data_IF_118793505428
#
_entry.id   IF_118793505428
#
_cell.length_a   1.000
_cell.length_b   1.000
_cell.length_c   1.000
_cell.angle_alpha   90.00
_cell.angle_beta   90.00
_cell.angle_gamma   90.00
#
_symmetry.space_group_name_H-M   'P 1'
#
loop_
_entity.id
_entity.type
_entity.pdbx_description
1 polymer ?
#
# COMPACT_ATOMS: atom_id res chain seq x y z
N UNK A 1 32.90 2.20 28.79
CA UNK A 1 32.45 1.32 28.06
C UNK A 1 31.66 0.37 29.03
N UNK A 2 30.16 0.45 28.59
CA UNK A 2 29.00 -0.12 28.84
C UNK A 2 29.29 -1.88 28.29
N UNK A 3 30.00 -2.61 29.06
CA UNK A 3 30.20 -4.16 27.79
C UNK A 3 28.54 -5.03 27.89
N UNK A 4 27.71 -4.74 28.42
CA UNK A 4 26.35 -4.62 28.54
C UNK A 4 25.78 -4.36 27.36
N UNK A 5 25.96 -3.18 27.04
CA UNK A 5 24.76 -2.28 26.06
C UNK A 5 25.57 -2.62 25.00
N UNK A 6 26.87 -3.18 24.12
CA UNK A 6 27.57 -3.95 23.18
C UNK A 6 27.25 -4.92 22.97
N UNK A 7 26.76 -6.20 24.07
CA UNK A 7 26.35 -7.24 23.86
C UNK A 7 24.63 -7.32 23.33
N UNK A 8 23.64 -6.12 24.16
CA UNK A 8 22.21 -6.12 23.51
C UNK A 8 22.23 -5.60 22.50
N UNK A 9 23.05 -4.85 21.98
CA UNK A 9 23.09 -4.29 20.40
C UNK A 9 23.77 -4.97 19.75
N UNK A 10 24.83 -5.98 19.87
CA UNK A 10 24.85 -7.00 19.20
C UNK A 10 23.87 -8.62 19.10
N UNK A 11 23.33 -8.77 19.77
CA UNK A 11 22.35 -9.31 19.98
C UNK A 11 20.99 -8.88 19.23
N UNK A 12 20.62 -7.58 19.36
CA UNK A 12 19.37 -6.77 18.42
C UNK A 12 19.73 -6.91 16.97
N UNK A 13 21.05 -6.26 16.88
CA UNK A 13 21.51 -6.97 14.95
C UNK A 13 21.22 -8.33 14.33
N UNK A 14 21.30 -9.41 15.79
CA UNK A 14 21.58 -10.59 15.28
C UNK A 14 20.25 -11.23 15.22
N UNK A 15 19.37 -10.85 15.56
CA UNK A 15 17.93 -11.12 15.85
C UNK A 15 17.05 -10.47 14.75
N UNK A 16 17.81 -9.31 14.37
CA UNK A 16 16.32 -8.38 13.41
C UNK A 16 17.36 -8.50 12.44
N UNK A 17 19.05 -8.92 11.72
CA UNK A 17 18.79 -8.68 10.47
C UNK A 17 18.64 -7.81 9.91
N UNK A 18 18.03 -8.42 8.48
CA UNK A 18 17.52 -7.29 7.60
C UNK A 18 16.22 -6.71 7.68
N UNK A 19 15.82 -7.27 8.58
CA UNK A 19 14.49 -6.60 9.34
C UNK A 19 14.33 -4.94 9.64
N UNK A 20 13.49 -4.52 9.09
CA UNK A 20 13.65 -2.93 9.57
C UNK A 20 12.15 -2.63 9.92
N UNK A 21 12.60 -2.02 11.69
CA UNK A 21 12.10 -1.64 12.56
C UNK A 21 11.05 -0.20 12.17
N UNK A 22 10.05 0.14 11.94
CA UNK A 22 9.26 1.08 11.51
C UNK A 22 9.71 2.82 13.07
N UNK A 23 9.46 3.38 12.83
CA UNK A 23 9.62 4.47 13.80
C UNK A 23 7.81 4.48 14.31
N UNK A 24 7.08 3.92 15.30
CA UNK A 24 5.87 4.35 15.83
C UNK A 24 5.70 4.96 17.25
N UNK A 25 4.41 5.35 17.72
CA UNK A 25 4.18 5.98 18.44
C UNK A 25 2.83 5.12 19.20
N UNK A 26 2.85 5.48 20.59
CA UNK A 26 0.97 5.52 21.12
C UNK A 26 0.32 5.86 20.58
N UNK A 27 -0.76 5.34 20.13
CA UNK A 27 -1.97 5.97 19.31
C UNK A 27 -1.46 5.91 18.17
N UNK A 28 -0.90 5.28 17.20
CA UNK A 28 -0.77 4.57 16.00
C UNK A 28 -1.15 3.56 15.84
N UNK A 29 -2.08 3.04 14.95
CA UNK A 29 -2.53 1.63 14.20
C UNK A 29 -1.30 1.21 13.34
N UNK A 30 -1.01 -0.21 14.08
CA UNK A 30 0.19 -0.89 13.19
C UNK A 30 -0.87 -2.22 13.58
N UNK A 31 -0.03 -2.60 11.85
CA UNK A 31 -0.16 -4.13 11.81
C UNK A 31 0.79 -4.63 11.85
N UNK A 32 0.98 -5.81 12.75
CA UNK A 32 2.07 -6.87 13.06
C UNK A 32 2.08 -8.21 12.15
N UNK A 33 2.90 -8.96 11.63
CA UNK A 33 2.92 -9.83 10.84
C UNK A 33 3.86 -10.99 11.76
N UNK A 34 2.76 -11.84 12.07
CA UNK A 34 3.61 -12.64 13.15
C UNK A 34 3.65 -13.85 12.48
N UNK A 35 4.70 -14.68 12.28
CA UNK A 35 4.74 -16.11 11.84
C UNK A 35 4.41 -16.72 13.63
N UNK A 36 3.29 -17.60 13.15
CA UNK A 36 2.73 -18.26 13.90
C UNK A 36 2.89 -20.05 13.60
N UNK A 37 3.40 -21.13 14.17
CA UNK A 37 3.82 -22.55 13.93
C UNK A 37 2.55 -23.48 14.62
N UNK A 38 2.13 -24.39 13.86
CA UNK A 38 1.01 -24.89 13.76
C UNK A 38 0.77 -26.31 13.91
N UNK A 39 1.61 -26.86 14.96
CA UNK A 39 2.60 -28.04 14.42
C UNK A 39 3.39 -28.15 13.29
N UNK A 40 3.32 -28.72 11.95
CA UNK A 40 4.10 -29.00 11.05
C UNK A 40 4.01 -27.75 9.67
N UNK A 41 2.79 -26.99 9.86
CA UNK A 41 2.28 -25.76 9.42
C UNK A 41 2.75 -24.53 10.13
N UNK A 42 3.52 -23.24 9.16
CA UNK A 42 4.27 -22.11 9.32
C UNK A 42 3.18 -21.33 8.75
N UNK A 43 2.39 -20.48 9.41
CA UNK A 43 1.60 -19.40 8.48
C UNK A 43 1.98 -17.74 9.19
N UNK A 44 1.37 -17.02 8.57
CA UNK A 44 1.93 -15.74 8.87
C UNK A 44 0.60 -14.87 8.93
N UNK A 45 0.24 -14.61 10.48
CA UNK A 45 -0.82 -13.87 11.34
C UNK A 45 -0.78 -12.66 10.69
N UNK A 46 -1.41 -11.57 10.17
CA UNK A 46 -1.44 -10.10 10.39
C UNK A 46 -2.55 -9.68 11.73
N UNK A 47 -1.96 -9.29 12.53
CA UNK A 47 -2.40 -8.47 13.98
C UNK A 47 -2.44 -7.16 13.76
N UNK A 48 -3.61 -6.69 13.61
CA UNK A 48 -4.11 -4.93 13.25
C UNK A 48 -4.74 -4.59 14.61
N UNK A 49 -4.22 -3.29 15.39
CA UNK A 49 -4.60 -2.69 16.00
C UNK A 49 -3.98 -1.18 16.81
N UNK A 50 -4.56 -0.75 17.30
CA UNK A 50 -4.00 0.70 17.98
C UNK A 50 -2.85 0.10 18.99
N UNK A 51 -1.81 0.48 18.87
CA UNK A 51 -0.79 0.69 19.77
C UNK A 51 -0.97 1.30 20.74
N UNK A 52 -1.27 1.08 22.30
CA UNK A 52 -1.77 1.39 23.61
C UNK A 52 -0.72 1.83 24.40
N UNK A 53 0.38 0.82 24.13
CA UNK A 53 1.69 1.51 25.39
C UNK A 53 2.61 0.60 24.85
N UNK A 54 4.39 1.45 24.69
CA UNK A 54 5.56 0.86 24.34
C UNK A 54 6.25 1.03 25.89
N UNK A 55 7.05 -0.11 26.44
CA UNK A 55 7.92 -0.36 27.48
C UNK A 55 8.88 -0.78 27.17
N UNK A 56 9.78 -1.02 28.33
CA UNK A 56 11.21 -1.04 28.28
C UNK A 56 12.22 -0.37 27.36
N UNK A 57 13.65 -1.22 27.38
CA UNK A 57 14.61 -0.74 26.54
C UNK A 57 15.31 -1.64 25.99
N UNK A 58 16.13 -1.16 25.12
CA UNK A 58 17.04 -2.21 24.49
C UNK A 58 16.33 -3.47 24.10
N UNK A 59 17.12 -5.02 24.61
CA UNK A 59 16.47 -6.09 23.82
C UNK A 59 15.04 -6.22 24.43
N UNK A 60 14.52 -5.65 25.65
CA UNK A 60 13.39 -5.69 26.06
C UNK A 60 12.51 -5.17 26.14
N UNK A 61 12.63 -4.04 24.78
CA UNK A 61 11.39 -3.33 24.57
C UNK A 61 10.47 -4.05 24.01
N UNK A 62 9.17 -3.61 24.52
CA UNK A 62 7.93 -4.42 23.79
C UNK A 62 6.80 -2.87 23.33
N UNK A 63 5.69 -3.56 22.98
CA UNK A 63 4.34 -2.61 22.63
C UNK A 63 3.67 -3.19 22.65
N UNK A 64 2.40 -2.76 23.38
CA UNK A 64 0.70 -3.24 23.51
C UNK A 64 0.16 -2.85 22.55
N UNK A 65 -0.43 -3.83 21.50
CA UNK A 65 -1.82 -3.71 20.87
C UNK A 65 -2.76 -4.05 20.52
N UNK A 66 -3.95 -3.17 21.13
CA UNK A 66 -5.29 -3.40 21.17
C UNK A 66 -5.98 -3.66 20.15
N UNK A 67 -6.89 -4.75 19.88
CA UNK A 67 -7.66 -4.62 18.94
C UNK A 67 -9.22 -5.12 19.57
N UNK A 68 -10.16 -4.71 18.73
CA UNK A 68 -11.72 -4.83 18.96
C UNK A 68 -11.61 -6.80 18.19
N UNK A 69 -11.99 -7.61 18.64
CA UNK A 69 -12.09 -9.01 18.14
C UNK A 69 -13.43 -9.37 18.40
N UNK A 70 -14.41 -9.48 17.62
CA UNK A 70 -15.79 -10.32 17.51
C UNK A 70 -16.31 -9.50 18.43
N UNK A 71 -16.39 -7.89 19.27
CA UNK A 71 -16.71 -7.38 20.04
C UNK A 71 -15.85 -7.58 21.35
N UNK A 72 -14.91 -8.14 21.57
CA UNK A 72 -14.13 -8.33 22.92
C UNK A 72 -12.64 -7.71 22.51
N UNK A 73 -12.45 -7.04 23.69
CA UNK A 73 -11.36 -6.21 23.81
C UNK A 73 -9.78 -7.04 23.82
N UNK A 74 -9.01 -7.60 22.67
CA UNK A 74 -8.02 -7.99 22.75
C UNK A 74 -7.01 -7.62 22.64
N UNK A 75 -5.98 -7.83 23.50
CA UNK A 75 -4.67 -6.75 23.84
C UNK A 75 -2.98 -7.97 23.61
N UNK A 76 -2.39 -7.64 22.97
CA UNK A 76 -1.80 -8.42 22.54
C UNK A 76 -0.23 -7.58 22.81
N UNK A 77 1.13 -8.06 23.82
CA UNK A 77 2.55 -7.58 24.14
C UNK A 77 3.39 -8.32 22.88
N UNK A 78 3.51 -7.27 22.29
CA UNK A 78 5.05 -7.68 21.27
C UNK A 78 6.03 -7.48 21.59
N UNK A 79 7.39 -8.25 21.96
CA UNK A 79 8.89 -7.77 21.90
C UNK A 79 8.91 -7.08 20.33
N UNK A 80 10.07 -6.26 20.77
CA UNK A 80 10.10 -5.44 19.18
C UNK A 80 10.75 -5.98 18.51
N UNK A 81 12.45 -6.75 19.43
CA UNK A 81 12.91 -7.59 18.91
C UNK A 81 12.77 -9.22 18.74
N UNK A 82 11.74 -9.72 18.29
CA UNK A 82 11.70 -10.95 18.29
C UNK A 82 11.75 -11.79 16.89
N UNK A 83 12.12 -13.21 16.68
CA UNK A 83 12.65 -13.60 15.89
C UNK A 83 10.75 -13.98 14.85
N UNK A 84 10.14 -14.19 16.01
CA UNK A 84 8.70 -14.22 15.38
C UNK A 84 7.66 -13.48 14.36
N UNK A 85 8.48 -12.22 14.87
CA UNK A 85 7.62 -10.95 14.18
C UNK A 85 8.24 -10.82 12.99
N UNK A 86 7.69 -10.65 11.65
CA UNK A 86 8.10 -10.70 10.20
C UNK A 86 8.23 -9.26 9.73
N UNK A 87 7.21 -8.80 10.02
CA UNK A 87 7.08 -7.29 9.61
C UNK A 87 5.99 -6.75 10.87
N UNK A 88 6.84 -5.11 10.79
CA UNK A 88 5.56 -4.06 11.60
C UNK A 88 5.09 -2.98 10.57
N UNK A 89 4.15 -2.82 10.30
CA UNK A 89 3.24 -1.58 9.50
C UNK A 89 2.70 -0.93 9.84
N UNK A 90 3.05 0.53 9.50
CA UNK A 90 2.65 1.74 10.72
C UNK A 90 1.55 2.30 9.13
N UNK A 91 0.18 2.03 9.68
CA UNK A 91 -1.47 1.82 8.97
C UNK A 91 -1.64 3.61 8.92
N UNK A 92 -1.61 4.01 10.21
CA UNK A 92 -2.08 4.88 10.60
C UNK A 92 -1.55 5.67 11.91
N UNK A 93 -0.99 7.03 11.56
CA UNK A 93 -0.33 7.88 13.10
C UNK A 93 -1.85 8.58 13.68
N UNK A 94 -1.67 8.00 15.07
CA UNK A 94 -2.81 8.93 15.91
C UNK A 94 -2.74 10.03 16.96
N UNK A 95 -3.15 11.31 16.53
CA UNK A 95 -2.97 11.73 17.83
C UNK A 95 -3.04 11.64 19.06
N UNK A 96 -2.50 11.45 19.97
CA UNK A 96 -2.75 11.31 21.66
C UNK A 96 -1.54 11.99 22.31
N UNK A 97 -2.06 12.36 23.79
CA UNK A 97 -1.56 13.46 24.62
C UNK A 97 -0.43 12.13 25.40
N UNK A 98 -1.02 10.86 25.80
CA UNK A 98 -0.58 10.05 26.76
C UNK A 98 0.74 9.09 26.35
N UNK A 99 1.41 9.13 26.62
CA UNK A 99 2.60 7.78 26.52
C UNK A 99 2.02 6.21 26.34
N UNK A 100 1.05 5.95 27.51
CA UNK A 100 -0.04 5.09 27.90
C UNK A 100 -1.65 5.28 27.77
N UNK A 101 -1.96 4.23 27.05
CA UNK A 101 -3.68 4.77 26.28
C UNK A 101 -4.34 4.25 27.12
N UNK A 102 -4.06 3.05 28.58
CA UNK A 102 -4.76 2.37 29.04
C UNK A 102 -6.65 2.77 29.21
N UNK A 103 -6.41 3.91 29.60
CA UNK A 103 -8.28 4.38 29.38
C UNK A 103 -9.13 4.41 28.54
N UNK A 104 -8.14 3.33 27.13
CA UNK A 104 -9.32 2.64 26.04
C UNK A 104 -9.84 1.61 26.29
N UNK A 105 -9.31 0.84 27.86
CA UNK A 105 -10.11 -0.41 27.61
C UNK A 105 -11.70 0.10 28.61
N UNK A 106 -11.54 0.87 28.81
CA UNK A 106 -13.05 1.55 29.50
C UNK A 106 -14.09 2.27 28.23
N UNK A 107 -13.42 2.75 27.31
CA UNK A 107 -14.63 3.45 26.44
C UNK A 107 -14.53 2.29 25.03
N UNK A 108 -15.76 2.74 24.76
CA UNK A 108 -16.49 1.83 23.57
C UNK A 108 -16.90 2.90 22.49
N UNK A 109 -16.80 1.96 20.99
CA UNK A 109 -17.67 3.14 19.75
C UNK A 109 -17.10 4.16 19.75
N UNK A 110 -17.54 5.55 19.73
CA UNK A 110 -17.32 6.82 19.40
C UNK A 110 -16.28 6.93 20.55
N UNK A 111 -16.27 7.22 21.62
CA UNK A 111 -15.31 7.65 22.48
C UNK A 111 -13.77 7.15 22.49
N UNK A 112 -13.50 5.62 22.02
CA UNK A 112 -12.34 4.97 22.02
C UNK A 112 -11.70 5.11 20.78
N UNK A 113 -12.86 6.51 19.59
CA UNK A 113 -11.67 6.68 18.30
C UNK A 113 -11.34 7.95 19.08
N UNK A 114 -9.85 7.46 18.21
CA UNK A 114 -8.09 8.30 17.87
C UNK A 114 -8.46 9.61 16.93
N UNK A 115 -8.13 10.70 16.93
CA UNK A 115 -8.23 11.39 15.65
C UNK A 115 -6.80 11.11 14.95
N UNK A 116 -7.00 11.86 13.87
CA UNK A 116 -5.32 11.82 12.76
C UNK A 116 -4.78 12.12 13.25
N UNK A 117 -3.19 11.93 13.18
CA UNK A 117 -2.24 13.02 12.91
C UNK A 117 -2.25 13.60 12.04
N UNK A 118 -2.65 14.68 11.47
CA UNK A 118 -2.35 15.34 10.33
C UNK A 118 -1.17 16.34 9.99
N UNK A 119 -0.18 16.84 11.29
CA UNK A 119 0.52 17.31 11.64
C UNK A 119 1.37 17.03 12.12
N UNK A 120 2.70 17.91 12.48
CA UNK A 120 3.58 17.06 13.61
C UNK A 120 5.15 16.36 12.93
N UNK A 121 6.35 16.74 13.75
CA UNK A 121 7.41 15.86 13.28
C UNK A 121 7.25 13.97 13.26
N UNK A 122 7.76 13.74 12.15
CA UNK A 122 6.99 11.97 12.19
C UNK A 122 6.60 11.97 10.51
N UNK A 123 5.90 12.84 10.43
CA UNK A 123 5.34 12.71 9.55
C UNK A 123 6.20 12.92 8.28
N UNK A 124 6.55 11.79 8.15
CA UNK A 124 7.62 12.01 6.34
C UNK A 124 6.77 11.09 6.01
N UNK A 125 5.72 12.00 5.22
CA UNK A 125 5.27 11.94 4.18
C UNK A 125 6.72 10.91 2.79
N UNK A 126 6.59 9.80 3.14
CA UNK A 126 7.22 8.88 1.98
C UNK A 126 5.96 9.39 0.88
N UNK A 127 5.95 10.64 0.40
CA UNK A 127 5.95 11.41 -0.76
C UNK A 127 7.17 10.45 -1.45
N UNK A 128 6.63 9.71 -2.27
CA UNK A 128 7.60 9.17 -3.25
C UNK A 128 7.57 10.80 -4.52
N UNK A 129 8.69 11.07 -3.99
CA UNK A 129 9.38 12.31 -4.38
C UNK A 129 10.01 11.90 -6.08
N UNK A 130 9.05 11.59 -6.67
CA UNK A 130 9.38 11.52 -8.31
C UNK A 130 9.95 12.75 -8.51
N UNK A 131 11.06 12.74 -8.28
CA UNK A 131 11.87 14.27 -8.89
C UNK A 131 11.30 15.25 -9.61
N UNK A 132 11.31 16.05 -9.31
CA UNK A 132 10.93 17.43 -10.84
C UNK A 132 10.76 17.12 -11.86
N UNK A 133 12.26 16.08 -12.32
CA UNK A 133 12.98 15.86 -13.63
C UNK A 133 11.36 14.61 -14.01
N UNK A 134 11.46 13.46 -13.57
CA UNK A 134 11.01 12.20 -13.57
C UNK A 134 9.98 12.54 -13.75
N UNK A 135 9.10 13.89 -13.03
CA UNK A 135 7.64 14.08 -13.24
C UNK A 135 7.43 14.55 -14.41
N UNK A 136 8.12 15.31 -15.10
CA UNK A 136 8.14 15.81 -16.44
C UNK A 136 8.65 15.07 -17.22
N UNK A 137 9.47 14.24 -17.34
CA UNK A 137 9.90 12.96 -18.49
C UNK A 137 8.32 12.14 -18.18
N UNK A 138 7.88 11.84 -17.09
CA UNK A 138 6.67 10.99 -17.19
C UNK A 138 5.32 11.67 -17.97
N UNK A 139 5.18 13.10 -17.58
CA UNK A 139 4.61 13.86 -18.51
C UNK A 139 4.90 13.68 -19.85
N UNK A 140 5.78 14.14 -20.49
CA UNK A 140 6.96 14.20 -21.50
C UNK A 140 6.57 12.70 -21.90
N UNK A 141 6.78 11.76 -21.94
CA UNK A 141 5.67 10.35 -22.41
C UNK A 141 4.67 9.75 -22.78
N UNK A 142 3.61 10.42 -21.36
CA UNK A 142 2.46 10.36 -21.58
C UNK A 142 1.71 11.30 -22.73
N UNK A 143 2.56 12.49 -22.94
CA UNK A 143 1.98 13.32 -24.26
C UNK A 143 2.47 12.65 -25.39
N UNK A 144 3.66 12.00 -25.89
CA UNK A 144 4.07 11.14 -26.98
C UNK A 144 3.71 9.93 -26.63
N UNK A 145 3.12 9.82 -26.33
CA UNK A 145 1.93 8.12 -26.15
C UNK A 145 0.70 8.57 -26.61
N UNK A 146 0.05 9.68 -25.75
CA UNK A 146 -1.32 9.89 -26.28
C UNK A 146 -0.85 10.55 -27.58
N UNK A 147 0.13 11.27 -28.59
CA UNK A 147 0.30 11.72 -29.71
C UNK A 147 0.39 10.85 -30.88
N UNK A 148 1.19 9.28 -30.07
CA UNK A 148 1.27 7.76 -31.19
C UNK A 148 -0.37 7.23 -31.20
N UNK A 149 -1.05 6.82 -30.12
CA UNK A 149 -1.89 6.38 -29.94
C UNK A 149 -2.94 7.67 -31.10
N UNK A 150 -2.97 8.93 -30.89
CA UNK A 150 -4.12 9.26 -32.11
C UNK A 150 -3.64 9.72 -33.52
N UNK A 151 -2.45 9.49 -33.49
CA UNK A 151 -1.70 9.12 -34.84
C UNK A 151 -2.10 7.59 -35.65
N UNK A 152 -1.99 6.77 -34.82
CA UNK A 152 -2.60 5.35 -34.98
C UNK A 152 -4.28 5.13 -35.43
N UNK A 153 -4.74 6.03 -33.71
CA UNK A 153 -6.15 5.95 -34.54
C UNK A 153 -6.48 6.87 -35.71
N UNK A 154 -5.87 7.66 -35.98
CA UNK A 154 -5.97 8.15 -37.46
C UNK A 154 -5.80 7.45 -38.89
N UNK A 155 -4.84 6.87 -38.59
CA UNK A 155 -4.61 5.57 -39.69
C UNK A 155 -5.18 4.59 -40.05
N UNK A 156 -5.97 4.20 -38.61
CA UNK A 156 -6.33 3.13 -38.62
C UNK A 156 -7.90 3.86 -38.75
N UNK A 157 -8.37 5.00 -38.59
CA UNK A 157 -9.80 5.84 -39.10
C UNK A 157 -9.21 5.73 -40.44
N UNK A 158 -8.27 6.27 -41.27
CA UNK A 158 -7.93 6.58 -43.05
C UNK A 158 -8.05 4.83 -43.59
N UNK A 159 -7.47 4.17 -43.07
CA UNK A 159 -7.87 2.51 -43.82
C UNK A 159 -9.07 2.02 -43.45
N UNK A 160 -10.02 2.26 -42.40
CA UNK A 160 -11.15 1.94 -42.13
C UNK A 160 -11.92 3.18 -43.22
N UNK A 161 -11.73 4.06 -43.32
CA UNK A 161 -12.29 4.55 -44.60
C UNK A 161 -11.96 4.53 -45.93
N UNK A 162 -10.71 4.07 -45.88
CA UNK A 162 -10.71 3.53 -47.62
C UNK A 162 -11.39 2.36 -47.87
N UNK A 163 -11.38 1.44 -46.98
CA UNK A 163 -11.84 -0.20 -46.79
C UNK A 163 -13.37 0.16 -46.93
N UNK A 164 -14.18 1.00 -46.65
CA UNK A 164 -15.41 1.42 -47.12
C UNK A 164 -15.39 2.04 -48.07
N UNK A 165 -14.62 3.08 -48.59
CA UNK A 165 -14.51 3.40 -50.07
C UNK A 165 -14.52 2.15 -50.98
N UNK A 166 -13.47 1.07 -51.08
CA UNK A 166 -13.61 -0.05 -51.60
C UNK A 166 -14.63 -0.69 -51.77
N UNK A 167 -14.99 -0.82 -50.47
CA UNK A 167 -16.31 -1.46 -50.39
C UNK A 167 -17.62 -1.14 -51.03
N UNK A 168 -17.50 0.29 -51.06
CA UNK A 168 -18.73 1.23 -51.39
C UNK A 168 -18.33 0.86 -53.10
N UNK A 169 -16.97 0.87 -53.87
CA UNK A 169 -16.69 0.77 -55.22
C UNK A 169 -17.06 -0.54 -55.67
N UNK A 170 -17.32 -1.88 -54.65
CA UNK A 170 -17.59 -2.95 -54.96
C UNK A 170 -19.40 -2.87 -54.64
N UNK A 171 -19.71 -2.57 -54.20
CA UNK A 171 -21.17 -2.62 -53.89
C UNK A 171 -21.61 -1.59 -55.38
N UNK A 172 -21.16 -0.62 -55.59
CA UNK A 172 -21.60 0.15 -56.99
C UNK A 172 -21.52 -0.54 -58.46
N UNK A 173 -20.10 -1.62 -58.00
CA UNK A 173 -19.83 -2.11 -59.27
C UNK A 173 -21.06 -3.72 -59.42
N UNK A 174 -21.40 -4.07 -58.60
CA UNK A 174 -22.58 -5.02 -57.83
C UNK A 174 -24.16 -4.36 -58.74
N UNK A 175 -24.16 -3.52 -58.50
CA UNK A 175 -25.30 -2.10 -58.65
C UNK A 175 -25.06 -2.08 -60.40
N UNK A 176 -24.51 -1.85 -61.40
CA UNK A 176 -24.55 -1.58 -62.80
C UNK A 176 -23.87 -2.75 -63.19
N UNK A 177 -24.85 -3.94 -63.04
CA UNK A 177 -25.45 -4.97 -64.20
C UNK A 177 -26.15 -4.34 -65.10
N UNK A 178 -26.66 -3.61 -66.38
CA UNK A 178 -27.78 -3.47 -66.48
C UNK A 178 -28.46 -4.33 -67.32
N UNK A 179 -29.68 -4.49 -66.74
CA UNK A 179 -30.68 -5.09 -67.59
C UNK A 179 -31.36 -4.29 -68.61
N UNK A 180 -31.10 -4.19 -69.87
CA UNK A 180 -31.75 -3.93 -70.89
C UNK A 180 -31.99 -5.01 -72.19
N UNK A 181 -33.16 -5.62 -72.04
CA UNK A 181 -33.35 -5.98 -73.60
C UNK A 181 -34.05 -5.38 -74.24
N UNK A 182 -34.35 -5.67 -75.53
CA UNK A 182 -35.25 -5.55 -76.96
C UNK A 182 -34.52 -4.25 -77.40
N UNK A 183 -34.36 -4.46 -79.23
CA UNK A 183 -35.46 -4.78 -80.15
C UNK A 183 -34.43 -4.61 -81.51
N UNK A 184 -34.73 -5.97 -82.31
CA UNK A 184 -34.49 -6.11 -83.61
C UNK A 184 -34.11 -7.10 -84.14
#
# INVERSE_FOLDING_TARGET
MNLIKELETAEIARVLGDKTIPQFSPGDTVAVNVKIKEGDRERVQRYEGVCIARSGGGINESFTVRKISFGEGVERVFPLVSPLIESIEVLRKGRVRRAKLYYLRDLRGKGARIAERTTGHGIEQQEVAVSKTERRRQKDAEKANRKEVAAQARADKAKADAAAAEAAAAEAAAAEAPAEGGDA
#
